data_IF_081424884950
#
_entry.id   IF_081424884950
#
_cell.length_a   1.000
_cell.length_b   1.000
_cell.length_c   1.000
_cell.angle_alpha   90.00
_cell.angle_beta   90.00
_cell.angle_gamma   90.00
#
_symmetry.space_group_name_H-M   'P 1'
#
loop_
_entity.id
_entity.type
_entity.pdbx_description
1 polymer ?
#
# COMPACT_ATOMS: atom_id res chain seq x y z
N UNK A 1 -64.64 9.98 8.23
CA UNK A 1 -63.46 10.94 8.83
C UNK A 1 -62.36 10.18 9.69
N UNK A 2 -61.44 9.98 9.02
CA UNK A 2 -60.37 9.59 9.39
C UNK A 2 -59.05 9.27 8.11
N UNK A 3 -58.54 10.26 7.64
CA UNK A 3 -57.45 10.63 7.04
C UNK A 3 -56.65 11.73 7.54
N UNK A 4 -55.40 11.38 7.64
CA UNK A 4 -54.31 12.48 7.76
C UNK A 4 -53.38 12.51 9.18
N UNK A 5 -52.84 11.26 9.31
CA UNK A 5 -51.04 11.45 9.60
C UNK A 5 -50.42 10.23 9.63
N UNK A 6 -49.81 10.24 8.16
CA UNK A 6 -49.16 8.94 7.72
C UNK A 6 -47.41 9.53 6.94
N UNK A 7 -47.31 10.87 6.52
CA UNK A 7 -46.03 11.42 5.48
C UNK A 7 -44.94 12.17 6.48
N UNK A 8 -45.13 12.58 7.55
CA UNK A 8 -43.93 13.33 8.24
C UNK A 8 -42.92 12.39 8.45
N UNK A 9 -43.32 11.45 8.79
CA UNK A 9 -42.15 10.74 9.78
C UNK A 9 -40.93 9.90 9.19
N UNK A 10 -41.64 9.51 7.72
CA UNK A 10 -40.46 8.60 6.73
C UNK A 10 -39.10 10.17 6.34
N UNK A 11 -39.50 10.91 6.24
CA UNK A 11 -38.73 11.62 5.72
C UNK A 11 -37.49 12.39 6.69
N UNK A 12 -37.95 12.47 7.33
CA UNK A 12 -37.27 12.94 8.89
C UNK A 12 -36.38 12.03 9.24
N UNK A 13 -36.82 10.33 9.20
CA UNK A 13 -35.79 9.34 9.55
C UNK A 13 -34.77 9.16 8.52
N UNK A 14 -35.47 9.11 7.24
CA UNK A 14 -34.04 9.35 6.13
C UNK A 14 -33.00 10.43 5.95
N UNK A 15 -33.58 11.63 6.36
CA UNK A 15 -32.63 12.66 6.79
C UNK A 15 -31.64 12.28 8.07
N UNK A 16 -32.24 11.61 8.77
CA UNK A 16 -31.25 11.11 10.32
C UNK A 16 -30.50 9.80 9.91
N UNK A 17 -30.91 8.91 9.08
CA UNK A 17 -30.47 7.93 8.95
C UNK A 17 -28.53 8.26 7.57
N UNK A 18 -28.77 9.53 6.85
CA UNK A 18 -27.88 10.02 6.09
C UNK A 18 -26.81 11.12 6.53
N UNK A 19 -27.66 11.71 7.15
CA UNK A 19 -26.62 12.49 8.52
C UNK A 19 -25.95 11.76 9.38
N UNK A 20 -26.64 10.86 10.22
CA UNK A 20 -25.61 9.34 10.99
C UNK A 20 -24.81 8.96 10.14
N UNK A 21 -25.01 8.52 8.84
CA UNK A 21 -23.97 7.89 8.10
C UNK A 21 -22.75 8.55 8.13
N UNK A 22 -23.06 10.00 7.53
CA UNK A 22 -22.22 11.02 7.10
C UNK A 22 -21.17 11.76 8.62
N UNK A 23 -21.69 11.60 9.77
CA UNK A 23 -21.23 11.80 10.92
C UNK A 23 -20.33 10.65 11.31
N UNK A 24 -20.61 9.69 11.16
CA UNK A 24 -20.18 7.92 11.27
C UNK A 24 -19.11 7.89 10.89
N UNK A 25 -19.17 8.23 9.19
CA UNK A 25 -17.84 8.02 8.58
C UNK A 25 -16.89 9.16 8.61
N UNK A 26 -16.86 10.64 8.68
CA UNK A 26 -16.00 11.49 9.45
C UNK A 26 -15.55 11.24 10.91
N UNK A 27 -16.12 10.65 11.96
CA UNK A 27 -15.45 10.42 12.94
C UNK A 27 -14.60 8.92 12.70
N UNK A 28 -14.71 8.10 11.46
CA UNK A 28 -14.15 7.12 11.80
C UNK A 28 -13.13 6.94 10.99
N UNK A 29 -12.87 7.35 9.65
CA UNK A 29 -12.11 8.39 9.19
C UNK A 29 -10.69 8.42 9.55
N UNK A 30 -10.81 9.36 10.96
CA UNK A 30 -9.82 10.11 12.15
C UNK A 30 -9.26 8.47 13.21
N UNK A 31 -9.59 7.40 13.02
CA UNK A 31 -9.10 6.36 14.05
C UNK A 31 -8.76 5.15 13.56
N UNK A 32 -9.13 4.96 12.13
CA UNK A 32 -8.81 3.33 11.34
C UNK A 32 -7.03 3.69 11.35
N UNK A 33 -7.08 2.43 12.12
CA UNK A 33 -5.60 1.78 12.28
C UNK A 33 -5.73 0.76 11.22
N UNK A 34 -5.57 0.99 9.48
CA UNK A 34 -5.08 0.54 8.25
C UNK A 34 -3.78 -0.19 8.87
N UNK A 35 -4.01 -1.69 8.27
CA UNK A 35 -2.74 -2.61 7.79
C UNK A 35 -2.52 -2.57 6.74
N UNK A 36 -1.15 -2.69 6.74
CA UNK A 36 -0.47 -2.65 5.00
C UNK A 36 1.01 -3.30 5.21
N UNK A 37 1.03 -4.00 4.49
CA UNK A 37 2.49 -4.51 4.02
C UNK A 37 3.06 -4.13 2.04
N UNK A 38 3.96 -3.85 2.05
CA UNK A 38 4.52 -3.53 1.10
C UNK A 38 6.25 -4.20 1.01
N UNK A 39 6.33 -4.65 -0.68
CA UNK A 39 7.68 -5.46 -0.37
C UNK A 39 7.84 -5.54 -1.71
N UNK A 40 9.60 -5.29 -2.03
CA UNK A 40 9.90 -5.45 -3.36
C UNK A 40 10.84 -7.12 -3.64
N UNK A 41 10.76 -7.13 -4.89
CA UNK A 41 11.45 -8.27 -5.46
C UNK A 41 11.55 -8.00 -6.88
N UNK A 42 12.90 -8.91 -7.08
CA UNK A 42 14.14 -8.85 -7.88
C UNK A 42 14.52 -9.61 -8.77
N UNK A 43 14.09 -9.98 -9.91
CA UNK A 43 14.84 -11.74 -10.79
C UNK A 43 15.81 -10.62 -11.95
N UNK A 44 15.09 -10.89 -12.90
CA UNK A 44 15.21 -10.55 -13.97
C UNK A 44 14.90 -8.97 -14.11
N UNK A 45 13.68 -9.15 -13.94
CA UNK A 45 13.24 -7.30 -13.75
C UNK A 45 12.84 -7.15 -12.58
N UNK A 46 12.82 -5.81 -12.01
CA UNK A 46 11.97 -5.43 -10.61
C UNK A 46 10.62 -5.28 -9.99
N UNK A 47 10.40 -5.40 -9.20
CA UNK A 47 9.22 -5.89 -8.87
C UNK A 47 8.62 -5.07 -7.65
N UNK A 48 7.67 -4.45 -7.56
CA UNK A 48 7.07 -3.52 -6.22
C UNK A 48 5.40 -4.23 -6.20
N UNK A 49 5.49 -4.29 -4.64
CA UNK A 49 3.66 -5.01 -4.16
C UNK A 49 3.03 -4.57 -3.48
N UNK A 50 2.03 -4.60 -3.41
CA UNK A 50 1.71 -4.58 -1.47
C UNK A 50 0.46 -5.37 -1.44
N UNK A 51 0.05 -5.30 -0.07
CA UNK A 51 -1.14 -5.95 0.82
C UNK A 51 -1.80 -4.62 1.28
N UNK A 52 -3.22 -3.99 0.65
CA UNK A 52 -4.29 -2.68 1.04
C UNK A 52 -5.16 -3.78 2.72
N UNK A 53 -4.89 -3.47 3.50
CA UNK A 53 -5.74 -4.24 4.62
C UNK A 53 -6.94 -3.19 5.46
N UNK A 54 -7.77 -3.30 5.26
CA UNK A 54 -9.22 -2.46 5.32
C UNK A 54 -10.31 -3.40 5.98
N UNK A 55 -11.19 -2.72 6.46
CA UNK A 55 -12.93 -3.15 6.75
C UNK A 55 -13.75 -3.20 5.26
N UNK A 56 -13.28 -2.16 4.64
CA UNK A 56 -14.00 -1.96 3.29
C UNK A 56 -13.55 -1.58 2.32
N UNK A 57 -13.43 -1.88 0.59
CA UNK A 57 -13.47 -1.09 -0.38
C UNK A 57 -13.72 0.31 -0.47
N UNK A 58 -13.02 1.08 -1.01
CA UNK A 58 -13.41 2.65 -1.14
C UNK A 58 -13.97 2.54 -2.72
N UNK A 59 -13.86 1.66 -3.67
CA UNK A 59 -14.24 1.49 -4.80
C UNK A 59 -13.12 1.98 -5.53
N UNK A 60 -12.16 0.91 -5.58
CA UNK A 60 -10.59 1.42 -6.13
C UNK A 60 -10.65 0.95 -7.77
N UNK A 61 -9.62 1.53 -8.23
CA UNK A 61 -9.69 1.36 -9.68
C UNK A 61 -8.17 0.69 -10.11
N UNK A 62 -7.67 0.15 -11.22
CA UNK A 62 -6.59 0.56 -11.82
C UNK A 62 -6.65 2.08 -12.19
N UNK A 63 -5.88 3.05 -12.12
CA UNK A 63 -6.00 3.97 -13.16
C UNK A 63 -4.53 4.81 -13.46
N UNK A 64 -4.53 4.58 -14.54
CA UNK A 64 -3.47 5.36 -15.86
C UNK A 64 -3.73 6.98 -15.52
N UNK A 65 -2.73 7.38 -15.37
CA UNK A 65 -2.47 8.67 -15.45
C UNK A 65 -1.58 9.36 -16.32
N UNK A 66 -1.81 9.68 -17.85
CA UNK A 66 -1.43 9.91 -18.84
C UNK A 66 -0.21 11.26 -18.86
N UNK A 67 0.77 11.29 -19.57
CA UNK A 67 1.66 12.30 -19.36
C UNK A 67 1.05 13.72 -19.19
N UNK A 68 -0.24 13.98 -20.25
CA UNK A 68 -0.41 14.97 -20.60
C UNK A 68 -2.42 15.34 -19.69
N UNK A 69 -2.39 14.78 -18.65
CA UNK A 69 -3.05 14.92 -18.02
C UNK A 69 -3.05 15.82 -17.16
N UNK A 70 -4.32 17.36 -17.08
CA UNK A 70 -4.12 18.12 -15.79
C UNK A 70 -3.89 17.72 -14.75
N UNK A 71 -3.18 17.88 -14.23
CA UNK A 71 -3.13 17.24 -12.34
C UNK A 71 -3.11 18.70 -11.59
N UNK A 72 -4.36 18.59 -11.00
CA UNK A 72 -4.46 19.81 -9.95
C UNK A 72 -3.87 19.29 -8.95
N UNK A 73 -2.68 21.10 -8.41
CA UNK A 73 -2.61 21.35 -7.08
C UNK A 73 -2.68 21.65 -6.39
N UNK A 74 -3.11 21.84 -4.97
CA UNK A 74 -3.30 22.69 -4.33
C UNK A 74 -2.60 23.81 -3.78
N UNK A 75 -1.51 23.36 -3.37
CA UNK A 75 -0.66 24.41 -3.13
C UNK A 75 0.46 25.10 -3.66
N UNK A 76 0.99 24.56 -5.00
CA UNK A 76 1.77 24.44 -6.23
C UNK A 76 1.26 24.64 -7.67
N UNK A 77 2.08 24.75 -8.26
CA UNK A 77 1.66 24.96 -9.79
C UNK A 77 1.25 23.91 -10.15
N UNK A 78 0.07 23.70 -11.17
CA UNK A 78 -0.23 22.27 -11.67
C UNK A 78 0.60 21.72 -12.35
N UNK A 79 0.77 20.22 -12.34
CA UNK A 79 1.21 19.52 -13.28
C UNK A 79 0.52 19.18 -14.80
N UNK A 80 1.22 20.13 -15.50
CA UNK A 80 0.96 19.94 -17.29
C UNK A 80 1.24 18.54 -18.00
N UNK A 81 2.41 18.66 -17.42
CA UNK A 81 3.15 17.42 -17.72
C UNK A 81 3.94 16.84 -17.21
N UNK A 82 3.62 15.64 -16.98
CA UNK A 82 4.51 14.42 -16.06
C UNK A 82 4.86 13.04 -16.18
N UNK A 83 5.44 12.42 -15.72
CA UNK A 83 5.54 11.02 -16.37
C UNK A 83 3.89 10.36 -16.47
N UNK A 84 4.30 9.14 -17.02
CA UNK A 84 2.93 8.61 -16.86
C UNK A 84 2.90 7.67 -15.62
N UNK A 85 1.97 7.75 -15.05
CA UNK A 85 1.84 6.95 -13.90
C UNK A 85 0.42 6.00 -13.98
N UNK A 86 0.92 4.51 -13.25
CA UNK A 86 -0.02 3.31 -13.25
C UNK A 86 -0.14 3.11 -11.44
N UNK A 87 -1.22 2.70 -10.76
CA UNK A 87 -1.77 2.20 -9.84
C UNK A 87 -2.89 1.98 -9.60
N UNK A 88 -3.29 1.72 -7.98
CA UNK A 88 -4.78 1.39 -7.48
C UNK A 88 -5.20 2.78 -7.07
N UNK A 89 -5.91 3.03 -7.67
CA UNK A 89 -6.35 4.22 -6.90
C UNK A 89 -7.81 4.71 -6.46
N UNK A 90 -8.48 5.35 -5.54
CA UNK A 90 -9.78 5.94 -5.61
C UNK A 90 -9.98 7.21 -6.46
N UNK A 91 -10.45 6.92 -7.39
CA UNK A 91 -10.77 8.18 -8.78
C UNK A 91 -12.18 9.26 -7.81
N UNK A 92 -12.20 10.65 -7.33
CA UNK A 92 -12.70 11.67 -6.94
C UNK A 92 -12.59 12.75 -7.42
N UNK A 93 -13.81 13.19 -8.49
CA UNK A 93 -14.33 14.67 -8.90
C UNK A 93 -13.00 14.85 -9.77
N UNK A 94 -12.53 13.41 -10.67
CA UNK A 94 -11.33 13.42 -11.85
C UNK A 94 -9.86 13.34 -10.76
N UNK A 95 -9.78 13.54 -9.48
CA UNK A 95 -8.45 12.92 -9.10
C UNK A 95 -8.50 12.05 -8.67
N UNK A 96 -6.77 11.38 -9.16
CA UNK A 96 -6.65 9.86 -9.14
C UNK A 96 -5.54 10.01 -7.16
N UNK A 97 -6.68 9.28 -6.49
CA UNK A 97 -5.87 9.19 -4.79
C UNK A 97 -5.38 7.84 -4.70
N UNK A 98 -4.16 7.94 -4.90
CA UNK A 98 -2.94 6.84 -5.18
C UNK A 98 -3.21 6.04 -3.90
N UNK A 99 -3.19 4.86 -3.61
CA UNK A 99 -2.47 4.03 -2.57
C UNK A 99 -1.01 3.08 -3.16
N UNK A 100 -1.26 3.08 -4.14
CA UNK A 100 0.05 2.35 -4.53
C UNK A 100 0.12 3.08 -6.39
N UNK A 101 1.07 2.91 -6.39
CA UNK A 101 1.55 3.06 -8.16
C UNK A 101 3.18 2.96 -8.30
N UNK A 102 3.37 2.80 -9.52
CA UNK A 102 4.38 3.43 -10.62
C UNK A 102 4.39 4.44 -11.83
N UNK A 103 5.87 4.86 -12.28
CA UNK A 103 5.15 5.36 -13.49
C UNK A 103 6.47 5.01 -14.46
N UNK A 104 6.52 5.64 -15.93
CA UNK A 104 6.61 4.60 -16.45
C UNK A 104 8.34 5.19 -16.59
N UNK A 105 8.95 5.32 -15.79
CA UNK A 105 10.48 5.19 -15.36
C UNK A 105 10.78 3.86 -14.39
N UNK A 106 9.92 3.24 -13.90
CA UNK A 106 10.13 2.04 -13.18
C UNK A 106 9.84 2.62 -11.77
N UNK A 107 9.94 3.90 -11.16
CA UNK A 107 10.38 4.36 -10.04
C UNK A 107 8.57 3.90 -9.24
N UNK A 108 8.61 3.07 -7.96
CA UNK A 108 7.34 2.80 -7.24
C UNK A 108 7.10 3.85 -6.25
N UNK A 109 6.08 3.83 -5.81
CA UNK A 109 5.81 4.42 -4.16
C UNK A 109 4.29 3.88 -3.89
N UNK A 110 4.20 3.40 -2.30
CA UNK A 110 3.34 3.26 -2.06
C UNK A 110 2.91 3.82 -0.18
N UNK A 111 1.66 4.41 -0.21
CA UNK A 111 1.23 4.92 1.26
C UNK A 111 1.30 3.51 2.23
N UNK A 112 1.44 3.62 3.22
CA UNK A 112 1.04 2.85 4.31
C UNK A 112 1.08 3.15 5.48
N UNK A 113 -0.68 2.90 6.17
CA UNK A 113 -0.74 3.42 7.30
C UNK A 113 0.27 3.57 8.68
N UNK A 114 0.36 4.96 9.26
CA UNK A 114 1.29 5.32 10.02
C UNK A 114 0.61 6.25 11.22
N UNK A 115 -0.53 6.18 11.78
CA UNK A 115 -1.11 6.39 12.78
C UNK A 115 -0.88 6.86 13.95
N UNK A 116 -0.91 7.53 15.10
CA UNK A 116 -0.39 8.40 16.01
C UNK A 116 1.81 8.54 16.26
N UNK A 117 2.10 8.36 14.43
CA UNK A 117 3.13 9.10 14.64
C UNK A 117 3.83 9.81 13.01
N UNK A 118 2.48 9.65 12.68
CA UNK A 118 2.64 10.48 10.92
C UNK A 118 2.22 12.18 11.58
N UNK A 119 2.90 13.07 11.26
CA UNK A 119 2.60 14.69 11.56
C UNK A 119 3.07 15.39 10.47
N UNK A 120 1.97 15.70 9.87
CA UNK A 120 2.10 17.07 8.70
C UNK A 120 2.26 18.46 8.82
N UNK A 121 3.22 18.68 8.52
CA UNK A 121 3.59 20.54 9.28
C UNK A 121 2.32 21.45 8.24
N UNK A 122 2.60 22.50 9.00
CA UNK A 122 1.63 23.52 8.31
C UNK A 122 2.81 24.24 6.80
N UNK A 123 1.89 24.97 6.39
CA UNK A 123 2.44 25.13 4.91
C UNK A 123 3.55 26.15 5.17
N UNK A 124 4.67 26.47 4.88
CA UNK A 124 5.99 26.81 4.78
C UNK A 124 6.32 27.99 3.22
N UNK A 125 6.35 29.19 3.91
CA UNK A 125 7.00 29.99 3.04
C UNK A 125 8.35 29.63 2.56
N UNK A 126 8.57 29.71 0.94
CA UNK A 126 9.86 29.66 0.55
C UNK A 126 9.88 27.97 0.14
N UNK A 127 8.84 27.03 0.51
CA UNK A 127 9.02 25.80 -0.02
C UNK A 127 8.18 25.46 -0.50
N UNK A 128 8.42 23.92 -1.23
CA UNK A 128 6.91 23.10 -2.08
C UNK A 128 6.35 22.92 -0.76
N UNK A 129 4.90 23.58 -0.84
CA UNK A 129 4.22 23.07 0.13
C UNK A 129 3.13 21.96 -1.23
N UNK A 130 3.36 20.30 -0.38
CA UNK A 130 2.47 19.14 -1.32
C UNK A 130 1.52 18.94 0.05
N UNK A 131 0.18 18.74 -0.31
CA UNK A 131 -0.92 17.74 0.04
C UNK A 131 -0.56 16.48 0.52
N UNK A 132 -1.08 15.63 1.20
CA UNK A 132 -0.58 14.59 1.71
C UNK A 132 -1.39 13.65 0.77
N UNK A 133 -2.32 13.79 0.07
CA UNK A 133 -2.72 13.19 -0.87
C UNK A 133 -1.88 13.26 -2.66
N UNK A 134 -1.54 14.46 -2.59
CA UNK A 134 -0.74 14.81 -4.10
C UNK A 134 0.35 14.21 -3.48
N UNK A 135 1.17 13.68 -3.03
CA UNK A 135 2.43 12.89 -2.84
C UNK A 135 2.79 12.08 -3.76
N UNK A 136 1.89 11.02 -3.73
CA UNK A 136 2.58 10.24 -4.57
C UNK A 136 2.38 10.54 -5.86
N UNK A 137 1.38 10.89 -6.58
CA UNK A 137 1.28 11.54 -8.00
C UNK A 137 2.37 12.49 -8.38
N UNK A 138 2.64 13.41 -7.23
CA UNK A 138 3.29 14.36 -7.52
C UNK A 138 4.73 13.61 -7.53
N UNK A 139 5.26 12.93 -6.47
CA UNK A 139 6.90 12.44 -6.96
C UNK A 139 6.84 11.47 -7.86
N UNK A 140 5.75 10.43 -8.53
CA UNK A 140 5.72 10.00 -9.54
C UNK A 140 5.86 10.64 -10.87
N UNK A 141 4.92 11.78 -11.31
CA UNK A 141 5.14 12.44 -12.29
C UNK A 141 6.51 12.98 -12.65
N UNK A 142 7.06 13.52 -11.08
CA UNK A 142 8.18 14.23 -11.77
C UNK A 142 9.48 14.28 -10.92
N UNK A 143 9.60 12.39 -10.58
CA UNK A 143 10.70 11.84 -10.17
C UNK A 143 11.19 10.43 -11.41
N UNK A 144 12.12 10.47 -11.73
CA UNK A 144 12.50 9.24 -12.44
C UNK A 144 13.15 8.29 -11.80
N UNK A 145 13.77 8.22 -10.34
CA UNK A 145 14.35 7.45 -9.54
C UNK A 145 14.48 7.94 -8.03
N UNK A 146 14.84 6.73 -7.33
CA UNK A 146 14.75 6.75 -6.11
C UNK A 146 15.55 8.04 -5.32
N UNK A 147 16.71 8.29 -5.90
CA UNK A 147 17.48 9.44 -5.71
C UNK A 147 16.78 10.90 -5.95
N UNK A 148 16.30 11.07 -6.98
CA UNK A 148 15.61 12.42 -7.13
C UNK A 148 14.31 12.38 -6.32
N UNK A 149 13.32 11.09 -6.16
CA UNK A 149 12.91 11.58 -5.09
C UNK A 149 13.30 11.99 -3.51
N UNK A 150 14.50 11.30 -3.46
CA UNK A 150 14.93 11.47 -1.59
C UNK A 150 15.10 12.98 -1.78
N UNK A 151 16.14 13.89 -2.88
CA UNK A 151 16.71 15.01 -2.83
C UNK A 151 14.87 15.71 -3.16
N UNK A 152 13.90 15.45 -3.74
CA UNK A 152 12.22 16.36 -4.18
C UNK A 152 12.15 16.14 -2.53
N UNK A 153 11.65 15.26 -2.16
CA UNK A 153 11.31 14.79 -0.23
C UNK A 153 12.07 15.92 0.05
N UNK A 154 13.28 15.95 0.78
CA UNK A 154 14.56 16.96 1.24
C UNK A 154 14.06 18.35 0.92
N UNK A 155 13.23 19.15 -0.05
CA UNK A 155 12.83 20.06 -0.31
C UNK A 155 11.31 20.41 -0.14
N UNK A 156 11.14 19.62 -0.18
CA UNK A 156 8.88 19.67 0.25
C UNK A 156 8.72 19.80 1.66
N UNK A 157 7.50 20.54 1.64
CA UNK A 157 7.02 20.84 3.19
C UNK A 157 5.19 19.52 2.65
N UNK A 158 5.10 18.78 3.65
CA UNK A 158 4.21 17.85 3.62
C UNK A 158 2.92 18.24 4.33
N UNK A 159 1.98 18.79 3.76
CA UNK A 159 1.17 19.77 4.38
C UNK A 159 -0.23 18.31 4.85
N UNK A 160 -0.99 18.68 5.81
CA UNK A 160 -2.29 17.92 6.54
C UNK A 160 -3.34 18.50 5.74
N UNK A 161 -3.51 19.41 4.35
CA UNK A 161 -4.42 19.44 3.60
C UNK A 161 -5.15 18.96 2.90
N UNK A 162 -6.86 18.71 3.75
CA UNK A 162 -7.35 17.77 3.44
C UNK A 162 -7.81 17.66 1.61
N UNK A 163 -7.97 16.42 1.11
CA UNK A 163 -9.13 16.59 -0.42
C UNK A 163 -10.40 17.38 -0.44
N UNK A 164 -10.94 16.85 0.57
CA UNK A 164 -12.56 17.52 0.90
C UNK A 164 -12.35 17.11 2.53
N UNK A 165 -13.63 18.30 3.00
CA UNK A 165 -14.13 18.31 4.06
C UNK A 165 -14.25 16.54 4.91
N UNK A 166 -14.58 15.82 4.18
CA UNK A 166 -15.22 14.49 4.64
C UNK A 166 -14.36 13.66 3.99
N UNK A 167 -12.98 13.73 3.71
CA UNK A 167 -12.09 12.96 3.45
C UNK A 167 -10.94 13.69 4.07
N UNK A 168 -10.21 14.08 4.96
CA UNK A 168 -9.18 14.38 5.71
C UNK A 168 -7.81 13.79 5.09
N UNK A 169 -6.52 14.38 5.70
CA UNK A 169 -5.16 13.51 5.25
C UNK A 169 -4.99 12.56 6.18
N UNK A 170 -5.09 11.05 5.52
CA UNK A 170 -4.34 10.24 5.69
C UNK A 170 -3.29 10.25 6.76
N UNK A 171 -3.22 9.29 7.65
CA UNK A 171 -1.58 9.36 8.34
C UNK A 171 -1.08 7.91 7.69
N UNK A 172 -0.09 8.83 6.51
CA UNK A 172 0.70 7.34 5.99
C UNK A 172 2.39 7.88 6.23
N UNK A 173 3.32 6.84 6.22
CA UNK A 173 4.87 6.22 5.75
C UNK A 173 4.52 6.17 4.40
N UNK A 174 5.67 6.44 3.77
CA UNK A 174 5.87 5.88 2.37
C UNK A 174 6.92 4.87 1.85
N UNK A 175 6.93 3.89 1.24
CA UNK A 175 7.58 3.27 0.77
C UNK A 175 7.76 3.71 -1.08
N UNK A 176 9.17 4.33 -1.33
CA UNK A 176 9.77 4.04 -2.36
C UNK A 176 10.73 3.20 -3.13
N UNK A 177 10.38 2.90 -3.83
CA UNK A 177 11.56 2.31 -4.69
C UNK A 177 11.71 2.18 -6.06
N UNK A 178 13.06 1.92 -6.54
CA UNK A 178 13.27 1.49 -8.18
C UNK A 178 14.22 0.31 -7.98
N UNK A 179 14.38 -0.08 -9.15
CA UNK A 179 15.48 -1.52 -9.28
C UNK A 179 17.04 -1.11 -8.57
N UNK A 180 17.57 -0.13 -8.25
CA UNK A 180 18.65 0.27 -7.60
C UNK A 180 18.50 0.32 -6.13
N UNK A 181 17.30 0.99 -5.82
CA UNK A 181 17.41 2.06 -4.12
C UNK A 181 15.66 1.39 -3.65
N UNK A 182 16.03 1.50 -2.32
CA UNK A 182 14.61 1.54 -1.76
C UNK A 182 14.69 2.12 -0.77
N UNK A 183 13.75 3.00 -0.62
CA UNK A 183 13.89 3.98 0.52
C UNK A 183 12.25 4.03 1.64
N UNK A 184 12.46 4.56 2.86
CA UNK A 184 11.25 4.78 3.53
C UNK A 184 11.10 6.17 3.86
N UNK A 185 10.32 7.03 3.72
CA UNK A 185 9.78 8.16 4.01
C UNK A 185 8.34 8.25 5.04
N UNK A 186 9.08 8.94 6.36
CA UNK A 186 8.41 9.24 7.72
C UNK A 186 8.36 10.34 8.15
N UNK A 187 6.65 11.34 7.79
CA UNK A 187 6.47 12.65 8.07
C UNK A 187 6.17 11.93 9.56
N UNK A 188 7.39 12.96 10.50
CA UNK A 188 7.30 13.01 12.13
C UNK A 188 7.19 14.55 12.39
N UNK A 189 7.11 14.46 13.77
CA UNK A 189 6.80 15.49 14.71
C UNK A 189 7.97 16.80 14.25
N UNK A 190 8.77 15.91 13.93
CA UNK A 190 10.62 17.28 13.93
C UNK A 190 11.11 17.14 12.58
N UNK A 191 9.95 16.64 11.25
CA UNK A 191 10.18 16.82 9.91
C UNK A 191 10.11 15.52 9.17
N UNK A 192 10.60 15.29 7.97
CA UNK A 192 10.49 14.40 7.20
C UNK A 192 12.04 13.58 7.39
N UNK A 193 11.74 12.29 8.09
CA UNK A 193 12.64 11.11 7.98
C UNK A 193 12.91 10.34 6.65
N UNK A 194 13.90 9.83 6.40
CA UNK A 194 14.21 9.19 5.12
C UNK A 194 15.43 8.22 5.56
N UNK A 195 14.76 7.01 5.43
CA UNK A 195 15.72 5.80 5.64
C UNK A 195 15.74 5.02 4.64
N UNK A 196 17.04 4.49 4.24
CA UNK A 196 17.55 3.44 3.13
C UNK A 196 16.91 2.45 3.89
N UNK A 197 16.41 1.42 3.00
CA UNK A 197 15.57 0.44 3.30
C UNK A 197 16.17 -0.92 2.32
N UNK A 198 17.01 -1.43 3.30
CA UNK A 198 18.07 -2.17 2.50
C UNK A 198 17.06 -3.78 2.72
N UNK A 199 15.93 -3.94 3.69
CA UNK A 199 15.05 -5.16 3.58
C UNK A 199 13.95 -5.13 2.32
N UNK A 200 13.96 -4.03 1.85
CA UNK A 200 12.61 -4.02 0.80
C UNK A 200 11.09 -4.82 1.53
N UNK A 201 11.17 -3.71 2.57
CA UNK A 201 9.80 -4.47 3.16
C UNK A 201 9.13 -3.02 4.13
N UNK A 202 7.85 -2.73 3.94
CA UNK A 202 7.42 -1.90 5.13
C UNK A 202 5.97 -2.46 5.34
N UNK A 203 5.97 -1.67 6.61
CA UNK A 203 4.70 -2.39 7.33
C UNK A 203 4.07 -0.91 7.67
N UNK A 204 3.60 -1.37 9.29
CA UNK A 204 2.45 -0.16 9.84
C UNK A 204 3.69 0.49 10.80
N UNK A 205 3.15 0.48 11.76
CA UNK A 205 3.93 0.89 13.14
C UNK A 205 4.59 -0.17 13.78
N UNK A 206 6.08 0.06 14.21
CA UNK A 206 6.65 1.20 14.59
C UNK A 206 7.47 1.91 13.99
N UNK A 207 7.65 3.31 13.64
CA UNK A 207 9.07 3.56 13.12
C UNK A 207 9.84 2.64 12.00
N UNK A 208 10.23 2.81 11.10
CA UNK A 208 10.58 1.98 10.37
C UNK A 208 12.27 1.34 11.31
N UNK A 209 13.07 2.41 11.94
CA UNK A 209 14.05 2.21 12.37
C UNK A 209 13.86 1.12 13.58
N UNK A 210 13.00 1.32 14.41
CA UNK A 210 12.62 0.26 14.94
C UNK A 210 12.27 -1.14 14.77
N UNK A 211 11.66 -1.47 13.63
CA UNK A 211 11.32 -2.23 12.90
C UNK A 211 12.29 -3.20 12.08
N UNK A 212 13.31 -2.82 11.98
CA UNK A 212 14.58 -2.79 11.63
C UNK A 212 15.54 -3.19 12.47
N UNK A 213 15.52 -2.61 14.02
CA UNK A 213 16.07 -2.82 14.64
C UNK A 213 15.51 -4.54 15.55
N UNK A 214 14.17 -4.61 15.48
CA UNK A 214 13.67 -6.03 16.15
C UNK A 214 14.26 -7.03 14.97
N UNK A 215 14.44 -7.24 13.95
CA UNK A 215 15.16 -8.07 13.03
C UNK A 215 16.12 -9.03 13.71
N UNK A 216 16.87 -8.13 14.61
CA UNK A 216 18.31 -8.96 15.44
C UNK A 216 17.84 -9.38 16.69
N UNK A 217 16.66 -9.74 16.50
CA UNK A 217 16.16 -11.04 17.59
C UNK A 217 16.22 -11.91 16.73
N UNK A 218 16.24 -11.88 14.94
CA UNK A 218 15.55 -13.21 14.28
C UNK A 218 16.74 -13.83 13.60
N UNK A 219 18.07 -13.45 13.51
CA UNK A 219 19.39 -13.74 12.79
C UNK A 219 18.90 -15.51 13.03
N UNK A 220 19.05 -15.96 13.65
CA UNK A 220 19.01 -17.34 13.82
C UNK A 220 17.95 -18.10 12.63
N UNK A 221 17.08 -17.37 11.85
CA UNK A 221 16.03 -17.96 11.10
C UNK A 221 17.00 -18.02 10.12
N UNK A 222 16.70 -19.31 9.52
CA UNK A 222 17.21 -19.68 8.02
C UNK A 222 16.45 -20.64 7.15
N UNK A 223 16.36 -20.87 5.85
CA UNK A 223 15.79 -21.51 5.10
C UNK A 223 16.02 -23.27 5.22
N UNK A 224 17.19 -23.46 5.77
CA UNK A 224 17.94 -24.63 5.77
C UNK A 224 17.26 -25.40 7.44
N UNK A 225 17.48 -26.52 7.63
CA UNK A 225 17.64 -27.56 8.49
C UNK A 225 18.87 -27.05 9.61
N UNK A 226 17.99 -26.66 10.87
CA UNK A 226 19.14 -26.22 12.24
C UNK A 226 19.79 -27.39 12.20
N UNK A 227 21.15 -26.61 12.99
CA UNK A 227 22.25 -27.79 13.51
C UNK A 227 21.70 -27.68 14.62
N UNK A 228 22.29 -29.18 15.70
CA UNK A 228 22.13 -28.70 17.21
C UNK A 228 23.13 -28.18 17.42
N UNK A 229 22.97 -27.06 18.23
CA UNK A 229 23.65 -26.79 18.96
C UNK A 229 22.78 -26.00 20.76
N UNK A 230 21.75 -27.07 20.43
CA UNK A 230 21.45 -27.13 21.91
C UNK A 230 22.60 -27.58 23.06
N UNK A 231 22.48 -26.44 24.41
CA UNK A 231 23.83 -26.84 25.54
C UNK A 231 23.68 -28.22 25.83
N UNK A 232 24.86 -29.29 26.10
CA UNK A 232 24.60 -30.50 26.61
C UNK A 232 24.92 -31.92 25.65
N UNK A 233 24.95 -32.60 25.48
CA UNK A 233 25.60 -33.96 24.91
C UNK A 233 24.03 -34.56 24.91
N UNK A 234 23.02 -33.75 24.62
CA UNK A 234 21.41 -34.28 24.36
C UNK A 234 21.75 -34.50 22.73
N UNK A 235 20.98 -35.67 22.44
CA UNK A 235 21.21 -36.36 20.87
C UNK A 235 19.95 -35.50 20.00
N UNK A 236 19.62 -34.36 19.90
CA UNK A 236 18.41 -33.71 19.09
C UNK A 236 18.27 -33.61 17.84
N UNK A 237 17.65 -34.01 17.29
CA UNK A 237 17.08 -34.89 15.55
C UNK A 237 16.25 -33.63 15.12
N UNK A 238 16.26 -33.06 13.55
CA UNK A 238 15.63 -32.43 12.67
C UNK A 238 14.28 -33.28 12.50
N UNK A 239 12.91 -33.30 12.82
CA UNK A 239 11.60 -34.54 12.67
C UNK A 239 11.23 -33.89 11.79
N UNK A 240 11.02 -31.93 11.36
CA UNK A 240 10.33 -31.99 10.07
C UNK A 240 10.97 -30.98 9.06
N UNK A 241 10.96 -30.54 8.31
CA UNK A 241 11.26 -29.89 6.77
C UNK A 241 10.85 -28.64 7.54
N UNK A 242 11.96 -27.50 7.20
CA UNK A 242 11.44 -25.96 7.58
C UNK A 242 11.38 -25.56 9.28
N UNK A 243 12.23 -26.33 9.74
CA UNK A 243 12.52 -25.99 11.31
C UNK A 243 13.49 -25.09 11.59
N UNK A 244 14.24 -24.53 10.41
CA UNK A 244 15.08 -23.43 10.31
C UNK A 244 14.30 -22.12 10.69
N UNK A 245 12.36 -21.87 10.37
CA UNK A 245 12.19 -21.17 10.45
C UNK A 245 11.54 -20.96 11.90
N UNK A 246 11.79 -22.12 12.68
CA UNK A 246 11.33 -21.83 14.24
C UNK A 246 11.59 -20.59 14.85
N UNK A 247 10.40 -19.84 15.39
CA UNK A 247 10.14 -18.57 15.91
C UNK A 247 9.95 -17.49 15.15
N UNK A 248 9.83 -17.94 13.93
CA UNK A 248 8.99 -16.70 12.41
C UNK A 248 7.82 -16.63 13.32
N UNK A 249 7.32 -15.15 13.50
CA UNK A 249 6.25 -14.83 13.81
C UNK A 249 4.97 -15.04 13.36
N UNK A 250 3.92 -15.48 13.77
CA UNK A 250 2.92 -15.79 12.91
C UNK A 250 1.35 -15.08 13.30
N UNK A 251 1.65 -14.15 14.21
CA UNK A 251 0.65 -13.30 14.51
C UNK A 251 0.58 -12.03 13.36
N UNK A 252 -1.00 -11.54 13.04
CA UNK A 252 -0.99 -10.29 12.12
C UNK A 252 -0.85 -8.76 12.20
N UNK A 253 0.33 -8.56 13.84
CA UNK A 253 0.81 -7.46 13.88
C UNK A 253 1.21 -6.88 12.95
N UNK A 254 1.58 -5.38 13.00
CA UNK A 254 2.65 -4.78 11.84
C UNK A 254 4.30 -5.43 11.99
N UNK A 255 4.82 -6.02 13.03
CA UNK A 255 5.92 -5.74 13.22
C UNK A 255 5.98 -7.80 13.10
N UNK A 256 5.30 -8.48 13.55
CA UNK A 256 4.97 -9.86 13.24
C UNK A 256 5.23 -9.86 11.74
N UNK A 257 4.14 -8.52 10.69
CA UNK A 257 4.00 -8.99 9.35
C UNK A 257 5.86 -8.74 8.63
N UNK A 258 6.03 -7.27 9.11
CA UNK A 258 7.74 -7.20 8.63
C UNK A 258 8.27 -8.12 8.50
N UNK A 259 8.35 -8.66 10.01
CA UNK A 259 9.66 -9.96 9.82
C UNK A 259 9.70 -10.75 9.04
N UNK A 260 8.37 -11.72 8.85
CA UNK A 260 8.19 -12.79 8.05
C UNK A 260 8.06 -12.24 6.99
N UNK A 261 7.93 -10.85 5.88
CA UNK A 261 8.36 -10.73 4.79
C UNK A 261 8.97 -10.48 4.44
N UNK A 262 10.28 -9.95 5.57
CA UNK A 262 11.61 -9.93 5.01
C UNK A 262 12.14 -11.35 4.91
N UNK A 263 11.85 -12.22 5.83
CA UNK A 263 12.21 -13.14 6.09
C UNK A 263 11.76 -14.12 4.48
N UNK A 264 10.57 -13.98 4.41
CA UNK A 264 9.78 -14.67 3.44
C UNK A 264 10.55 -14.17 1.74
N UNK A 265 10.72 -12.81 2.02
CA UNK A 265 11.32 -11.99 1.02
C UNK A 265 12.94 -12.71 0.57
N UNK A 266 13.28 -12.30 1.72
CA UNK A 266 14.87 -13.13 1.46
C UNK A 266 15.14 -14.09 1.34
N UNK A 267 14.31 -15.12 1.51
CA UNK A 267 14.72 -17.00 1.45
C UNK A 267 13.74 -17.09 -0.25
N UNK A 268 12.91 -16.31 -0.72
CA UNK A 268 12.18 -16.84 -2.10
C UNK A 268 13.12 -16.85 -3.27
N UNK A 269 12.74 -17.73 -4.05
CA UNK A 269 13.73 -17.87 -5.22
C UNK A 269 12.32 -18.35 -6.47
N UNK A 270 12.82 -17.68 -7.50
CA UNK A 270 11.88 -18.30 -8.66
C UNK A 270 12.72 -18.14 -10.08
N UNK A 271 12.21 -18.42 -10.88
CA UNK A 271 12.94 -18.22 -12.44
C UNK A 271 12.52 -16.36 -12.61
N UNK A 272 13.20 -16.77 -14.04
CA UNK A 272 13.21 -15.29 -14.22
C UNK A 272 12.52 -15.03 -15.23
N UNK A 273 11.49 -15.55 -15.82
CA UNK A 273 10.13 -15.34 -16.29
C UNK A 273 9.38 -14.34 -15.69
N UNK A 274 8.15 -13.82 -16.71
CA UNK A 274 7.99 -12.71 -15.84
C UNK A 274 6.40 -13.53 -14.60
N UNK A 275 5.88 -14.49 -15.19
CA UNK A 275 5.33 -15.14 -14.78
C UNK A 275 5.15 -15.53 -13.59
N UNK A 276 6.16 -16.58 -13.51
CA UNK A 276 7.47 -16.90 -12.61
C UNK A 276 7.24 -15.83 -11.05
N UNK A 277 7.70 -14.81 -11.60
CA UNK A 277 8.55 -13.36 -10.89
C UNK A 277 6.75 -13.30 -10.00
N UNK A 278 5.67 -12.68 -10.99
CA UNK A 278 4.87 -12.31 -10.37
C UNK A 278 4.08 -13.34 -9.57
N UNK A 279 3.76 -14.65 -10.11
CA UNK A 279 3.61 -15.42 -8.68
C UNK A 279 3.90 -15.41 -7.50
N UNK A 280 5.88 -15.54 -7.62
CA UNK A 280 6.17 -15.65 -6.41
C UNK A 280 6.58 -14.25 -5.54
N UNK A 281 5.89 -13.18 -6.28
CA UNK A 281 5.75 -11.49 -5.64
C UNK A 281 4.41 -11.99 -5.11
N UNK A 282 3.33 -12.23 -5.35
CA UNK A 282 1.84 -12.90 -4.42
C UNK A 282 2.15 -14.09 -3.49
N UNK A 283 2.95 -15.01 -3.48
CA UNK A 283 3.34 -15.32 -2.47
C UNK A 283 4.18 -14.90 -1.25
N UNK A 284 4.90 -14.08 -1.55
CA UNK A 284 5.79 -13.36 -0.63
C UNK A 284 4.81 -12.85 0.19
N UNK A 285 3.42 -11.81 -0.49
CA UNK A 285 2.77 -10.75 -0.34
C UNK A 285 1.49 -11.92 0.49
N UNK A 286 1.38 -13.40 0.32
CA UNK A 286 0.55 -14.05 0.93
C UNK A 286 0.49 -14.20 2.51
N UNK A 287 2.03 -14.01 2.47
CA UNK A 287 2.57 -14.58 3.73
C UNK A 287 2.54 -13.91 4.97
N UNK A 288 1.55 -12.24 4.84
CA UNK A 288 1.31 -11.06 5.34
C UNK A 288 -0.40 -11.13 5.22
N UNK A 289 -0.71 -11.78 4.44
CA UNK A 289 -2.19 -11.24 4.51
C UNK A 289 -2.95 -11.62 5.60
N UNK A 290 -4.39 -10.49 5.52
CA UNK A 290 -5.35 -10.90 6.28
C UNK A 290 -6.57 -11.36 6.27
N UNK A 291 -7.01 -12.45 6.70
CA UNK A 291 -7.79 -13.56 6.69
C UNK A 291 -9.15 -12.99 7.21
N UNK A 292 -10.21 -13.60 6.91
CA UNK A 292 -11.30 -12.52 7.50
C UNK A 292 -11.69 -13.62 8.52
N UNK A 293 -11.95 -12.48 9.55
CA UNK A 293 -12.02 -12.95 11.02
C UNK A 293 -11.07 -13.39 12.08
N UNK A 294 -9.73 -12.93 11.51
CA UNK A 294 -8.26 -13.17 12.35
C UNK A 294 -8.12 -11.87 12.85
N UNK A 295 -8.61 -10.85 12.25
CA UNK A 295 -8.32 -9.23 13.09
C UNK A 295 -9.71 -8.80 13.14
N UNK A 296 -10.75 -8.82 14.07
CA UNK A 296 -11.70 -7.93 14.20
C UNK A 296 -11.38 -7.11 14.77
N UNK A 297 -12.01 -6.09 14.48
CA UNK A 297 -12.50 -4.78 14.82
C UNK A 297 -13.48 -4.51 15.87
N UNK A 298 -14.05 -3.30 16.66
CA UNK A 298 -15.36 -2.93 17.04
C UNK A 298 -16.45 -3.14 16.17
N UNK A 299 -17.11 -3.13 16.61
CA UNK A 299 -18.61 -3.47 16.37
C UNK A 299 -18.62 -4.44 14.45
N UNK A 300 -17.95 -5.85 15.25
CA UNK A 300 -18.36 -6.69 14.72
C UNK A 300 -17.73 -6.93 13.21
N UNK A 301 -17.10 -5.91 12.57
CA UNK A 301 -16.05 -5.47 11.31
C UNK A 301 -14.99 -6.30 11.50
N UNK A 302 -14.68 -6.68 10.21
CA UNK A 302 -13.48 -7.73 10.13
C UNK A 302 -12.24 -6.94 9.21
N UNK A 303 -11.07 -6.51 9.48
CA UNK A 303 -9.64 -6.12 8.51
C UNK A 303 -9.63 -7.38 7.71
N UNK A 304 -9.58 -7.22 6.90
CA UNK A 304 -8.89 -8.26 5.38
C UNK A 304 -7.93 -7.28 4.26
N UNK A 305 -7.27 -8.21 3.74
CA UNK A 305 -6.91 -7.62 2.33
C UNK A 305 -7.37 -7.25 1.55
N UNK A 306 -8.04 -6.15 1.22
CA UNK A 306 -8.79 -5.78 0.30
C UNK A 306 -8.25 -6.30 -1.30
N UNK A 307 -7.10 -5.86 -1.37
CA UNK A 307 -6.67 -6.22 -2.39
C UNK A 307 -4.60 -6.32 -2.51
N UNK A 308 -4.38 -7.50 -3.32
CA UNK A 308 -2.78 -7.59 -3.28
C UNK A 308 -2.11 -7.13 -4.88
N UNK A 309 -1.33 -6.23 -4.49
CA UNK A 309 -1.04 -5.56 -5.94
C UNK A 309 0.57 -6.49 -6.29
N UNK A 310 0.94 -6.12 -7.50
CA UNK A 310 2.31 -6.21 -7.81
C UNK A 310 2.50 -5.82 -9.19
N UNK A 311 3.44 -4.90 -9.43
CA UNK A 311 3.91 -4.15 -10.55
C UNK A 311 5.64 -4.78 -10.84
N UNK A 312 5.17 -5.07 -12.02
CA UNK A 312 6.55 -5.33 -12.72
C UNK A 312 7.23 -3.87 -13.82
N UNK A 313 8.06 -3.10 -12.45
CA UNK A 313 8.20 -1.71 -12.86
C UNK A 313 8.98 -1.36 -14.30
N UNK A 314 9.91 -2.57 -14.74
CA UNK A 314 10.54 -2.43 -15.71
C UNK A 314 9.62 -2.03 -16.98
N UNK A 315 8.49 -3.12 -17.14
CA UNK A 315 7.24 -2.75 -18.35
C UNK A 315 6.01 -2.33 -18.16
N UNK A 316 6.01 -1.41 -16.81
CA UNK A 316 5.25 -0.79 -16.49
C UNK A 316 3.64 -1.74 -16.58
N UNK A 317 3.78 -2.87 -16.25
CA UNK A 317 2.11 -4.22 -15.75
C UNK A 317 1.81 -3.91 -14.81
N UNK A 318 0.87 -3.73 -13.98
CA UNK A 318 0.31 -3.56 -12.73
C UNK A 318 -0.81 -4.99 -12.65
N UNK A 319 -0.48 -5.49 -11.86
CA UNK A 319 -0.78 -6.83 -11.19
C UNK A 319 -1.75 -6.72 -10.32
N UNK A 320 -3.25 -7.48 -10.33
CA UNK A 320 -3.51 -7.47 -8.56
C UNK A 320 -4.36 -8.39 -8.72
N UNK A 321 -4.57 -9.07 -7.29
CA UNK A 321 -5.69 -10.08 -6.90
C UNK A 321 -6.39 -9.19 -5.92
N UNK A 322 -7.87 -9.37 -6.14
CA UNK A 322 -8.92 -9.04 -5.04
C UNK A 322 -9.45 -10.00 -3.80
N UNK A 323 -9.92 -10.00 -2.77
CA UNK A 323 -9.51 -11.11 -1.73
C UNK A 323 -11.00 -11.76 -2.01
N UNK A 324 -11.90 -11.52 -2.68
CA UNK A 324 -12.97 -11.90 -3.93
C UNK A 324 -12.77 -12.70 -4.39
N UNK A 325 -11.23 -12.18 -5.22
CA UNK A 325 -11.30 -12.93 -6.73
C UNK A 325 -9.54 -13.03 -6.58
N UNK A 326 -9.11 -14.76 -6.35
CA UNK A 326 -7.65 -14.99 -6.45
C UNK A 326 -7.24 -14.89 -8.00
N UNK A 327 -7.51 -14.79 -8.85
CA UNK A 327 -7.12 -14.67 -10.11
C UNK A 327 -6.29 -13.56 -10.60
N UNK A 328 -4.86 -13.71 -10.55
CA UNK A 328 -4.61 -12.19 -11.14
C UNK A 328 -4.94 -11.86 -12.43
N UNK A 329 -4.96 -10.59 -12.24
CA UNK A 329 -5.74 -9.42 -12.80
C UNK A 329 -4.38 -8.60 -13.31
N UNK A 330 -4.05 -7.85 -14.95
CA UNK A 330 -3.27 -6.89 -15.25
C UNK A 330 -3.68 -5.95 -16.03
N UNK A 331 -3.29 -4.96 -15.97
CA UNK A 331 -3.50 -4.07 -16.95
C UNK A 331 -1.98 -3.37 -17.37
N UNK A 332 -1.79 -3.18 -18.71
CA UNK A 332 -0.34 -2.66 -18.82
C UNK A 332 -0.61 -1.45 -19.65
N UNK A 333 0.04 -0.04 -18.93
CA UNK A 333 0.26 0.88 -19.38
C UNK A 333 0.53 1.06 -20.47
N UNK A 334 1.65 0.71 -21.45
CA UNK A 334 1.63 0.81 -22.23
C UNK A 334 0.71 0.21 -23.54
N UNK A 335 -0.17 -0.42 -22.97
CA UNK A 335 -1.02 -0.46 -24.33
C UNK A 335 -2.13 0.49 -24.33
N UNK A 336 -2.41 1.80 -24.11
CA UNK A 336 -2.98 2.68 -23.89
C UNK A 336 -2.46 3.97 -24.30
N UNK A 337 -3.12 4.87 -24.97
CA UNK A 337 -2.86 6.32 -24.69
C UNK A 337 -1.73 7.02 -24.15
N UNK A 338 -0.53 6.97 -24.05
CA UNK A 338 -0.04 7.66 -22.44
C UNK A 338 0.25 8.45 -22.59
N UNK A 339 -0.46 9.93 -24.11
CA UNK A 339 -0.44 11.46 -24.15
C UNK A 339 -1.82 11.87 -23.88
N UNK A 340 -2.42 10.93 -23.35
CA UNK A 340 -4.05 11.32 -23.73
C UNK A 340 -4.39 13.20 -22.19
N UNK A 341 -5.31 13.20 -22.28
CA UNK A 341 -5.43 13.88 -21.48
C UNK A 341 -6.64 13.95 -20.47
N UNK A 342 -7.27 12.58 -20.34
CA UNK A 342 -8.32 12.17 -19.24
C UNK A 342 -7.18 10.81 -18.74
N UNK A 343 -7.89 10.73 -17.42
CA UNK A 343 -7.71 9.19 -16.66
C UNK A 343 -8.19 8.33 -17.15
N UNK A 344 -7.26 7.34 -17.47
CA UNK A 344 -7.90 5.72 -18.29
C UNK A 344 -7.79 4.95 -16.78
N UNK A 345 -9.46 4.22 -16.45
CA UNK A 345 -9.45 3.65 -15.21
C UNK A 345 -10.35 2.29 -15.31
N UNK A 346 -9.58 1.31 -15.10
CA UNK A 346 -10.21 0.10 -14.82
C UNK A 346 -11.04 -0.26 -13.80
N UNK A 347 -12.25 -0.34 -13.68
CA UNK A 347 -12.88 -0.93 -13.09
C UNK A 347 -11.90 -2.10 -11.67
N UNK A 348 -12.05 -2.08 -10.54
CA UNK A 348 -11.57 -3.73 -9.49
C UNK A 348 -12.01 -4.65 -9.78
N UNK A 349 -11.66 -6.03 -10.07
CA UNK A 349 -12.67 -6.97 -10.43
C UNK A 349 -12.94 -7.82 -9.20
N UNK A 350 -13.96 -7.70 -8.24
CA UNK A 350 -14.39 -8.38 -7.18
C UNK A 350 -14.87 -10.07 -7.38
N UNK A 351 -15.59 -10.32 -8.51
CA UNK A 351 -15.93 -11.96 -8.69
C UNK A 351 -15.13 -12.59 -8.92
N UNK A 352 -15.10 -13.70 -7.74
CA UNK A 352 -14.10 -14.78 -8.38
C UNK A 352 -14.21 -15.68 -9.35
N UNK A 353 -13.44 -16.34 -10.10
CA UNK A 353 -13.11 -16.75 -11.43
C UNK A 353 -12.75 -18.11 -11.44
N UNK A 354 -13.51 -19.07 -11.38
CA UNK A 354 -13.13 -20.53 -10.96
C UNK A 354 -13.56 -21.11 -12.62
N UNK A 355 -12.12 -21.95 -12.97
CA UNK A 355 -12.12 -22.54 -14.01
C UNK A 355 -12.47 -23.30 -13.45
N UNK A 356 -13.73 -24.37 -14.19
CA UNK A 356 -13.60 -25.66 -14.20
C UNK A 356 -12.81 -26.62 -15.31
N UNK A 357 -11.99 -27.91 -14.94
CA UNK A 357 -11.62 -28.71 -15.84
C UNK A 357 -12.55 -29.56 -16.79
N UNK A 358 -13.50 -29.59 -16.23
CA UNK A 358 -14.57 -30.73 -16.49
C UNK A 358 -15.93 -30.15 -17.00
#
# INVERSE_FOLDING_TARGET
MCDGLGKTHWSAFRIRYKVMKIFFWAYWYIRGDFMCTAVTYKTKDFYFGRNLDYECSYGESVVIMPRQYPMKMRMTEDLLQHYAVIGMAHVSENYPLYYDAANEKGLCMAGLNFVGNAVYQDPQEGTINIAQFELIPWILGTCASVKEAECALKKITLTGTCFRKDMPAAKLHFMLADQHDCIVAEPMADGMHIHQNAVGVLTNNPPFPMQMFALNNYQGLSAYAPENRFPGDIPLSVYSRGMGAIGLPGDLSSQSRFIRAAFVRGASVSGCGEEESVSQCFHILGAAEQQRGCCRLKNNKNEITIYTSCINANRGIYYYTSYENSQITAVDMHKEDLDAKTLICYPFLCKQNIFYQN
#
